data_IF_437945354511
#
_entry.id   IF_437945354511
#
_cell.length_a   1.000
_cell.length_b   1.000
_cell.length_c   1.000
_cell.angle_alpha   90.00
_cell.angle_beta   90.00
_cell.angle_gamma   90.00
#
_symmetry.space_group_name_H-M   'P 1'
#
loop_
_entity.id
_entity.type
_entity.pdbx_description
1 polymer ?
#
# COMPACT_ATOMS: atom_id res chain seq x y z
N UNK A 1 -7.77 11.51 14.24
CA UNK A 1 -8.39 11.68 12.90
C UNK A 1 -7.21 11.73 11.58
N UNK A 2 -6.65 10.57 11.59
CA UNK A 2 -5.71 10.77 10.76
C UNK A 2 -5.78 10.79 9.12
N UNK A 3 -5.50 11.69 8.88
CA UNK A 3 -5.80 11.64 7.08
C UNK A 3 -4.92 10.88 6.56
N UNK A 4 -5.65 10.09 5.59
CA UNK A 4 -5.03 9.30 4.72
C UNK A 4 -4.22 9.65 3.61
N UNK A 5 -3.22 10.13 3.37
CA UNK A 5 -2.73 10.70 2.12
C UNK A 5 -2.28 9.92 1.12
N UNK A 6 -3.45 9.19 0.11
CA UNK A 6 -2.61 8.26 -0.80
C UNK A 6 -2.15 9.02 -2.02
N UNK A 7 -0.79 8.77 -2.28
CA UNK A 7 -0.57 9.77 -3.24
C UNK A 7 -0.34 8.14 -4.81
N UNK A 8 -1.62 8.65 -5.54
CA UNK A 8 -1.36 7.92 -6.82
C UNK A 8 -0.18 8.53 -7.76
N UNK A 9 0.88 7.99 -7.87
CA UNK A 9 2.00 8.30 -8.93
C UNK A 9 1.21 7.41 -10.89
N UNK A 10 0.29 8.58 -11.45
CA UNK A 10 -0.07 8.45 -12.62
C UNK A 10 0.67 8.85 -13.37
N UNK A 11 1.77 8.25 -13.76
CA UNK A 11 2.73 8.31 -14.77
C UNK A 11 2.30 8.49 -16.32
N UNK A 12 2.08 9.34 -16.83
CA UNK A 12 1.25 10.09 -17.89
C UNK A 12 1.71 9.76 -19.64
N UNK A 13 1.89 8.84 -19.86
CA UNK A 13 2.19 9.10 -21.37
C UNK A 13 0.51 9.75 -22.51
N UNK A 14 1.75 10.95 -22.56
CA UNK A 14 1.13 11.75 -23.79
C UNK A 14 0.96 11.32 -24.99
N UNK A 15 -0.44 11.15 -25.38
CA UNK A 15 -0.58 11.14 -27.16
C UNK A 15 -1.53 12.01 -28.14
N UNK A 16 -1.28 12.61 -29.08
CA UNK A 16 -1.69 13.87 -29.80
C UNK A 16 -2.77 13.71 -30.28
N UNK A 17 -4.05 14.54 -29.84
CA UNK A 17 -5.24 15.02 -30.27
C UNK A 17 -5.13 15.16 -32.49
N UNK A 18 -6.41 14.40 -32.09
CA UNK A 18 -6.91 15.53 -33.78
C UNK A 18 -8.76 14.76 -33.71
N UNK A 19 -8.97 15.82 -33.99
CA UNK A 19 -10.46 16.03 -34.39
C UNK A 19 -12.01 15.10 -33.88
N UNK A 20 -12.97 16.01 -34.21
CA UNK A 20 -14.56 16.04 -34.38
C UNK A 20 -15.50 16.54 -33.59
N UNK A 21 -15.51 17.61 -33.93
CA UNK A 21 -17.17 18.28 -33.13
C UNK A 21 -18.15 17.07 -34.02
N UNK A 22 -19.12 16.68 -33.40
CA UNK A 22 -20.44 17.75 -33.84
C UNK A 22 -21.64 17.03 -32.88
N UNK A 23 -22.75 18.17 -32.41
CA UNK A 23 -23.90 18.37 -31.93
C UNK A 23 -24.89 17.39 -32.46
N UNK A 24 -25.82 16.87 -31.73
CA UNK A 24 -27.84 17.63 -32.29
C UNK A 24 -28.04 16.10 -30.79
N UNK A 25 -28.77 16.61 -29.96
CA UNK A 25 -30.05 16.27 -29.48
C UNK A 25 -31.32 16.82 -29.77
N UNK A 26 -32.60 16.74 -30.44
CA UNK A 26 -33.74 16.95 -28.98
C UNK A 26 -34.97 15.84 -29.78
N UNK A 27 -35.84 15.23 -29.15
CA UNK A 27 -36.92 15.05 -28.60
C UNK A 27 -37.95 13.59 -29.01
N UNK A 28 -38.76 14.00 -28.14
CA UNK A 28 -39.99 13.20 -28.30
C UNK A 28 -40.61 11.67 -27.88
N UNK A 29 -41.42 11.60 -26.78
CA UNK A 29 -42.44 12.27 -26.30
C UNK A 29 -43.04 11.58 -25.04
N UNK A 30 -43.91 12.02 -24.20
CA UNK A 30 -44.67 11.42 -22.81
C UNK A 30 -45.56 10.65 -22.95
N UNK A 31 -45.84 10.27 -21.97
CA UNK A 31 -47.24 9.20 -20.99
C UNK A 31 -48.42 8.81 -22.01
N UNK A 32 -49.22 7.70 -21.04
CA UNK A 32 -49.56 7.93 -20.16
C UNK A 32 -49.82 6.66 -19.28
N UNK A 33 -49.65 6.58 -17.60
CA UNK A 33 -50.41 6.20 -16.61
C UNK A 33 -51.56 4.87 -17.16
N UNK A 34 -51.27 3.77 -15.75
CA UNK A 34 -52.34 2.81 -15.77
C UNK A 34 -52.67 2.99 -14.08
N UNK A 35 -53.43 3.21 -13.46
CA UNK A 35 -53.63 3.02 -12.10
C UNK A 35 -53.90 1.59 -11.59
N UNK A 36 -53.60 2.03 -9.97
CA UNK A 36 -53.58 0.46 -8.82
C UNK A 36 -55.23 -0.08 -8.63
N UNK A 37 -55.28 -1.48 -8.39
CA UNK A 37 -56.01 -0.98 -7.09
C UNK A 37 -55.57 -1.94 -5.65
N UNK A 38 -55.46 -1.57 -4.40
CA UNK A 38 -55.79 -1.66 -3.14
C UNK A 38 -56.39 -2.75 -2.64
N UNK A 39 -56.26 -3.51 -1.83
CA UNK A 39 -56.37 -4.13 -0.59
C UNK A 39 -55.47 -4.42 0.31
N UNK A 40 -56.33 -3.43 1.88
CA UNK A 40 -55.64 -3.62 2.54
C UNK A 40 -56.18 -4.57 3.89
N UNK A 41 -55.12 -4.81 4.47
CA UNK A 41 -55.54 -5.11 6.15
C UNK A 41 -54.84 -5.90 6.61
N UNK A 42 -54.29 -4.94 7.76
CA UNK A 42 -53.88 -5.60 9.12
C UNK A 42 -54.70 -5.87 10.55
N UNK A 43 -54.29 -6.84 11.09
CA UNK A 43 -53.90 -6.65 12.29
C UNK A 43 -53.47 -7.66 13.14
N UNK A 44 -52.37 -7.28 14.25
CA UNK A 44 -52.05 -7.38 15.45
C UNK A 44 -51.78 -8.74 16.05
N UNK A 45 -50.71 -8.71 16.54
CA UNK A 45 -49.81 -8.53 18.43
C UNK A 45 -49.30 -10.14 18.69
N UNK A 46 -48.17 -10.64 19.36
CA UNK A 46 -47.70 -10.18 20.48
C UNK A 46 -46.25 -10.54 20.30
N UNK A 47 -45.15 -9.40 21.03
CA UNK A 47 -44.13 -10.09 21.67
C UNK A 47 -44.13 -10.89 22.67
N UNK A 48 -43.07 -11.45 23.40
CA UNK A 48 -42.40 -11.06 24.37
C UNK A 48 -41.16 -11.70 24.35
N UNK A 49 -40.59 -10.55 24.85
CA UNK A 49 -39.10 -9.73 25.23
C UNK A 49 -38.81 -10.68 26.43
N UNK A 50 -37.08 -11.46 26.21
CA UNK A 50 -36.34 -11.27 27.24
C UNK A 50 -35.26 -12.33 27.34
N UNK A 51 -34.34 -12.84 26.87
CA UNK A 51 -32.71 -12.80 27.51
C UNK A 51 -31.80 -14.00 26.99
N UNK A 52 -30.54 -12.59 26.82
CA UNK A 52 -29.24 -13.47 26.03
C UNK A 52 -28.35 -14.05 27.20
N UNK A 53 -27.49 -14.89 26.88
CA UNK A 53 -26.31 -14.51 25.96
C UNK A 53 -25.57 -15.71 25.21
N UNK A 54 -24.88 -15.61 24.10
CA UNK A 54 -23.13 -15.89 24.01
C UNK A 54 -24.05 -17.56 23.26
N UNK A 55 -23.49 -17.93 21.94
CA UNK A 55 -22.75 -18.78 21.52
C UNK A 55 -22.16 -18.24 20.09
N UNK A 56 -20.59 -17.55 20.04
CA UNK A 56 -19.76 -17.70 19.11
C UNK A 56 -19.94 -17.30 17.51
N UNK A 57 -19.20 -16.37 17.46
CA UNK A 57 -18.83 -15.88 15.91
C UNK A 57 -17.92 -17.01 16.24
N UNK A 58 -18.22 -17.97 14.64
CA UNK A 58 -16.70 -18.62 13.76
C UNK A 58 -15.46 -17.49 14.48
N UNK A 59 -14.80 -17.84 14.94
CA UNK A 59 -13.35 -17.30 14.76
C UNK A 59 -12.52 -17.57 13.54
N UNK A 60 -13.00 -16.92 12.60
CA UNK A 60 -12.07 -17.13 11.24
C UNK A 60 -10.68 -17.47 11.77
N UNK A 61 -10.22 -18.53 11.48
CA UNK A 61 -8.81 -19.05 11.15
C UNK A 61 -8.23 -18.51 10.21
N UNK A 62 -6.83 -17.44 10.48
CA UNK A 62 -6.41 -17.02 9.27
C UNK A 62 -5.69 -17.84 8.51
N UNK A 63 -6.15 -18.26 7.02
CA UNK A 63 -5.93 -18.12 5.88
C UNK A 63 -4.33 -19.12 6.13
N UNK A 64 -3.84 -20.25 5.71
CA UNK A 64 -3.25 -20.91 5.27
C UNK A 64 -2.18 -20.28 4.79
N UNK A 65 -0.82 -20.06 5.69
CA UNK A 65 0.56 -19.68 4.89
C UNK A 65 1.06 -20.33 3.68
N UNK A 66 0.74 -19.98 2.55
CA UNK A 66 1.36 -21.25 1.70
C UNK A 66 3.18 -20.33 2.16
N UNK A 67 4.26 -21.68 1.68
CA UNK A 67 5.26 -21.32 2.25
C UNK A 67 5.98 -20.57 0.98
N UNK A 68 5.71 -19.29 1.39
CA UNK A 68 6.56 -18.13 0.31
C UNK A 68 8.00 -17.74 0.90
N UNK A 69 9.05 -17.82 0.51
CA UNK A 69 10.06 -17.86 0.46
C UNK A 69 10.24 -15.89 0.75
N UNK A 70 11.31 -15.34 1.59
CA UNK A 70 11.39 -13.92 2.30
C UNK A 70 12.53 -13.63 1.30
N UNK A 71 12.67 -12.17 0.60
CA UNK A 71 13.80 -12.21 0.09
C UNK A 71 14.44 -12.53 0.20
N UNK A 72 15.76 -12.88 0.14
CA UNK A 72 17.25 -12.73 0.12
C UNK A 72 17.89 -11.55 0.31
N UNK A 73 19.24 -11.85 0.34
CA UNK A 73 20.36 -10.94 -0.68
C UNK A 73 20.10 -9.57 -0.59
N UNK A 74 19.19 -9.24 0.35
CA UNK A 74 18.69 -7.91 0.45
C UNK A 74 20.54 -7.31 0.53
N UNK A 75 21.17 -5.68 -0.18
CA UNK A 75 21.97 -4.74 -0.01
C UNK A 75 21.34 -3.40 -0.30
N UNK A 76 22.11 -2.47 0.67
CA UNK A 76 21.80 -1.40 0.77
C UNK A 76 23.07 -0.20 0.76
N UNK A 77 22.79 0.87 -0.14
CA UNK A 77 23.37 1.27 -0.72
C UNK A 77 23.05 2.77 -0.16
N UNK A 78 24.02 3.81 0.31
CA UNK A 78 23.33 4.77 1.04
C UNK A 78 24.04 6.18 0.40
N UNK A 79 23.76 7.41 0.60
CA UNK A 79 24.21 8.43 0.70
C UNK A 79 23.46 9.62 1.40
N UNK A 80 24.01 10.75 1.44
CA UNK A 80 23.31 11.63 2.93
C UNK A 80 21.78 11.85 2.26
N UNK A 81 21.34 11.78 2.00
CA UNK A 81 19.75 11.91 1.47
C UNK A 81 19.08 10.83 0.94
N UNK A 82 19.81 10.09 0.46
CA UNK A 82 19.12 8.49 -0.09
C UNK A 82 19.27 7.51 -0.11
N UNK A 83 18.41 5.90 0.43
CA UNK A 83 19.06 4.59 0.39
C UNK A 83 18.10 4.23 -1.10
N UNK A 84 19.35 3.11 -1.19
CA UNK A 84 19.37 2.17 -2.57
C UNK A 84 18.85 0.95 -1.55
N UNK A 85 17.91 0.36 -2.55
CA UNK A 85 17.71 -1.14 -1.80
C UNK A 85 17.78 -2.47 -3.15
N UNK A 86 18.21 -3.14 -2.92
CA UNK A 86 18.30 -4.81 -4.11
C UNK A 86 17.96 -5.91 -3.15
N UNK A 87 17.71 -6.36 -3.78
CA UNK A 87 17.60 -8.15 -3.50
C UNK A 87 17.17 -9.43 -4.22
N UNK A 88 17.37 -10.25 -3.91
CA UNK A 88 17.03 -11.44 -4.80
C UNK A 88 15.54 -11.70 -4.95
N UNK A 89 15.49 -12.02 -6.46
CA UNK A 89 14.26 -11.97 -7.00
C UNK A 89 13.32 -13.49 -6.17
N UNK A 90 12.54 -12.87 -5.42
CA UNK A 90 11.52 -14.22 -5.20
C UNK A 90 10.59 -15.09 -6.30
N UNK A 91 10.62 -15.72 -7.07
CA UNK A 91 10.02 -16.76 -7.90
C UNK A 91 8.75 -16.45 -7.77
N UNK A 92 8.13 -15.97 -8.91
CA UNK A 92 6.53 -15.97 -8.97
C UNK A 92 6.06 -14.44 -8.20
N UNK A 93 6.73 -13.82 -7.32
CA UNK A 93 6.30 -12.58 -6.63
C UNK A 93 5.74 -11.66 -8.05
N UNK A 94 4.63 -11.27 -7.91
CA UNK A 94 3.59 -9.88 -8.53
C UNK A 94 4.11 -8.88 -7.55
N UNK A 95 4.52 -8.68 -6.63
CA UNK A 95 4.86 -7.49 -5.95
C UNK A 95 5.82 -7.71 -4.27
N UNK A 96 6.59 -6.57 -3.70
CA UNK A 96 6.75 -6.83 -3.13
C UNK A 96 6.54 -5.52 -1.95
N UNK A 97 6.63 -5.87 -0.67
CA UNK A 97 5.90 -4.65 0.27
C UNK A 97 7.44 -4.24 0.87
N UNK A 98 8.02 -3.30 1.27
CA UNK A 98 9.03 -2.61 2.04
C UNK A 98 8.47 -1.99 2.81
N UNK A 99 9.03 -2.37 4.33
CA UNK A 99 8.63 -1.43 5.79
C UNK A 99 9.99 -0.74 5.70
N UNK A 100 9.83 0.38 6.32
CA UNK A 100 10.90 0.88 6.62
C UNK A 100 10.00 1.97 7.89
N UNK A 101 11.47 1.92 8.75
CA UNK A 101 11.48 3.13 10.02
C UNK A 101 13.20 3.52 10.09
N UNK A 102 12.62 5.19 10.80
CA UNK A 102 13.75 6.27 11.18
C UNK A 102 14.00 5.43 12.80
N UNK A 103 15.14 4.83 12.31
CA UNK A 103 15.77 3.98 13.80
C UNK A 103 16.34 3.05 13.52
N UNK A 104 16.60 1.42 14.36
CA UNK A 104 17.57 0.69 14.14
C UNK A 104 16.53 -0.55 13.84
N UNK A 105 15.48 -0.54 14.20
CA UNK A 105 14.64 -1.69 13.64
C UNK A 105 13.44 -1.32 13.26
N UNK A 106 13.21 -2.14 12.01
CA UNK A 106 12.03 -2.20 11.67
C UNK A 106 10.76 -3.52 11.49
N UNK A 107 9.89 -3.45 11.58
CA UNK A 107 8.46 -4.55 11.20
C UNK A 107 7.12 -3.96 10.77
N UNK A 108 6.30 -4.81 10.45
CA UNK A 108 4.42 -4.46 10.31
C UNK A 108 4.13 -3.67 10.88
N UNK A 109 4.64 -3.93 12.52
CA UNK A 109 4.00 -3.03 13.06
C UNK A 109 4.08 -1.48 13.50
N UNK A 110 5.31 -0.86 13.15
CA UNK A 110 6.12 -0.09 13.34
C UNK A 110 6.50 0.58 11.88
N UNK A 111 6.95 0.31 10.66
CA UNK A 111 7.35 1.00 9.59
C UNK A 111 6.28 1.33 8.93
N UNK A 112 6.54 2.38 7.92
CA UNK A 112 5.68 2.32 6.86
C UNK A 112 6.16 1.49 5.67
N UNK A 113 4.84 1.59 5.17
CA UNK A 113 4.78 0.47 3.83
C UNK A 113 5.61 1.05 2.76
N UNK A 114 6.27 0.69 1.78
CA UNK A 114 6.44 1.26 0.14
C UNK A 114 6.21 -0.01 -0.38
N UNK A 115 5.49 -0.45 -1.94
CA UNK A 115 5.44 -0.84 -2.68
C UNK A 115 6.28 -1.14 -4.29
N UNK A 116 6.39 -2.27 -4.67
CA UNK A 116 7.01 -1.61 -6.02
C UNK A 116 7.17 -3.37 -6.62
N UNK A 117 6.89 -3.13 -7.85
CA UNK A 117 7.28 -4.83 -8.82
C UNK A 117 8.32 -5.29 -9.32
N UNK A 118 8.88 -4.22 -8.66
CA UNK A 118 11.06 -4.82 -9.19
C UNK A 118 11.76 -5.23 -8.01
N UNK A 119 12.39 -5.98 -8.10
CA UNK A 119 13.49 -6.39 -6.68
C UNK A 119 14.66 -5.15 -6.31
N UNK A 120 13.86 -4.21 -6.47
CA UNK A 120 14.69 -3.03 -5.78
C UNK A 120 14.27 -1.65 -5.54
N UNK A 121 14.12 -0.87 -5.18
CA UNK A 121 14.12 0.18 -4.05
C UNK A 121 14.49 1.26 -3.89
N UNK A 122 14.54 2.55 -4.59
CA UNK A 122 14.98 4.21 -4.22
C UNK A 122 13.88 4.63 -3.43
N UNK A 123 14.53 5.22 -2.15
CA UNK A 123 14.19 6.27 -0.97
C UNK A 123 14.97 7.15 -0.97
N UNK A 124 14.75 8.18 -1.41
CA UNK A 124 14.93 9.51 -1.32
C UNK A 124 14.53 10.96 -0.51
N UNK A 125 15.12 11.68 -0.27
CA UNK A 125 14.75 13.09 0.64
C UNK A 125 14.65 12.60 1.99
N UNK A 126 15.39 11.78 2.43
CA UNK A 126 15.69 11.04 4.05
C UNK A 126 16.21 11.62 5.01
N UNK A 127 15.59 11.90 5.86
CA UNK A 127 16.19 12.87 7.25
C UNK A 127 16.64 11.48 7.92
N UNK A 128 17.08 12.54 9.12
CA UNK A 128 17.59 11.29 10.13
C UNK A 128 18.57 10.40 10.40
N UNK A 129 19.20 9.94 11.29
CA UNK A 129 20.38 9.44 10.67
C UNK A 129 20.56 8.29 10.69
N UNK A 130 19.71 7.19 11.00
CA UNK A 130 20.00 5.91 11.55
C UNK A 130 18.07 5.28 10.07
N UNK A 131 18.22 4.44 9.75
CA UNK A 131 17.12 3.43 8.48
C UNK A 131 16.85 2.61 8.58
N UNK A 132 16.13 1.65 9.02
CA UNK A 132 15.76 0.27 9.09
C UNK A 132 14.54 -0.19 7.62
N UNK A 133 15.21 -1.34 7.11
CA UNK A 133 14.34 -1.63 6.12
C UNK A 133 14.16 -3.32 6.17
N UNK A 134 12.91 -4.18 6.04
CA UNK A 134 12.75 -5.59 5.75
C UNK A 134 11.53 -5.08 4.40
N UNK A 135 12.05 -6.42 3.74
CA UNK A 135 10.72 -6.81 2.46
C UNK A 135 10.03 -7.99 2.25
N UNK A 136 9.25 -7.70 1.81
CA UNK A 136 8.37 -8.97 2.01
C UNK A 136 7.85 -9.54 0.81
N UNK A 137 7.53 -10.87 0.19
CA UNK A 137 7.16 -10.69 -0.91
C UNK A 137 5.74 -10.94 -1.18
N UNK A 138 5.26 -10.64 -2.28
CA UNK A 138 4.02 -10.82 -1.94
C UNK A 138 3.43 -11.45 -3.65
N UNK A 139 2.74 -12.82 -3.35
CA UNK A 139 2.82 -13.73 -4.52
C UNK A 139 0.79 -14.13 -3.99
N UNK A 140 0.16 -13.46 -5.45
CA UNK A 140 -0.80 -13.67 -5.39
C UNK A 140 -1.82 -12.32 -4.16
N UNK A 141 -2.37 -13.40 -3.55
CA UNK A 141 -2.78 -12.30 -2.55
C UNK A 141 -2.50 -12.83 -0.88
N UNK A 142 -0.78 -13.86 -0.95
CA UNK A 142 -0.77 -13.83 0.35
C UNK A 142 1.26 -13.79 0.33
N UNK A 143 1.70 -13.37 1.76
CA UNK A 143 2.83 -12.93 1.73
C UNK A 143 4.12 -14.14 2.50
N UNK A 144 5.15 -13.25 2.35
CA UNK A 144 5.81 -14.43 2.55
C UNK A 144 6.51 -13.43 4.42
N UNK A 145 6.88 -14.37 4.79
CA UNK A 145 7.85 -13.76 5.89
C UNK A 145 9.12 -12.76 5.71
N UNK A 146 9.09 -11.85 6.78
CA UNK A 146 10.63 -10.46 6.05
C UNK A 146 11.98 -10.76 6.08
N UNK A 147 12.09 -10.33 5.36
CA UNK A 147 13.44 -10.45 4.94
C UNK A 147 14.34 -9.90 6.42
N UNK A 148 15.22 -10.43 6.42
CA UNK A 148 16.77 -10.07 7.09
C UNK A 148 16.79 -8.37 7.21
N UNK A 149 16.82 -7.72 8.51
CA UNK A 149 16.88 -6.37 8.74
C UNK A 149 17.97 -5.85 7.92
N UNK A 150 17.61 -4.92 7.26
CA UNK A 150 18.59 -4.42 7.10
C UNK A 150 19.00 -2.32 7.60
N UNK A 151 19.94 -1.95 7.88
CA UNK A 151 20.10 -1.07 8.44
C UNK A 151 21.30 -0.07 7.93
N UNK A 152 20.82 1.27 7.47
CA UNK A 152 21.70 2.48 6.76
C UNK A 152 22.12 3.30 8.20
N UNK A 153 23.29 3.89 8.27
CA UNK A 153 23.55 5.23 9.20
C UNK A 153 24.35 5.96 7.91
N UNK A 154 23.25 7.25 8.12
CA UNK A 154 23.48 8.49 7.07
C UNK A 154 24.63 9.33 7.61
N UNK A 155 24.73 9.47 9.19
CA UNK A 155 25.41 10.34 9.74
C UNK A 155 27.24 10.05 9.30
N UNK A 156 27.41 8.99 8.90
CA UNK A 156 28.83 8.71 8.76
C UNK A 156 29.23 8.79 6.94
N UNK A 157 27.97 9.44 6.30
CA UNK A 157 28.19 9.17 4.75
C UNK A 157 28.33 10.98 4.63
N UNK A 158 28.15 11.90 5.30
CA UNK A 158 28.59 13.19 5.73
C UNK A 158 29.54 13.83 5.92
N UNK A 159 30.88 13.58 5.50
CA UNK A 159 32.59 14.63 5.11
C UNK A 159 33.32 14.35 5.05
N UNK A 160 32.97 14.39 3.62
CA UNK A 160 34.91 14.58 2.89
C UNK A 160 34.77 15.76 2.41
N UNK A 161 34.23 16.81 2.53
CA UNK A 161 34.71 18.45 1.26
C UNK A 161 34.87 19.35 2.43
N UNK A 162 36.03 19.22 3.21
CA UNK A 162 36.30 20.43 4.34
C UNK A 162 37.51 20.37 4.66
N UNK A 163 38.62 20.06 4.06
CA UNK A 163 39.85 19.70 3.99
C UNK A 163 41.12 19.91 3.01
N UNK A 164 40.73 20.84 1.97
CA UNK A 164 41.72 21.19 0.98
C UNK A 164 41.48 22.97 0.16
N UNK A 165 41.12 23.87 1.50
CA UNK A 165 41.41 25.42 0.57
C UNK A 165 41.88 26.27 1.47
N UNK A 166 42.58 26.03 2.60
CA UNK A 166 43.76 26.76 3.43
C UNK A 166 45.20 27.02 2.99
N UNK A 167 45.42 27.94 2.68
CA UNK A 167 47.07 27.74 2.41
C UNK A 167 47.53 27.76 1.27
N UNK A 168 47.63 28.17 -0.25
CA UNK A 168 48.38 29.89 0.08
C UNK A 168 47.89 30.96 -0.54
#
# INVERSE_FOLDING_TARGET
MNKLNYIVLLSAFGLTACGGESSKTPEVEETPVVEAPIVEESPVIEAPTTQEPAAETPKESPVSETDIVAPKGIKITATPDAISLDWDVVPNATSYQIYHNEGEDVSIANGMVYYTTLSEFNHENLSGDIHSYRVQAVIDDSESELSMLATADLSAIENVVSDSNSEQ
#
